data_IF_974721086234
#
_entry.id   IF_974721086234
#
_cell.length_a   1.000
_cell.length_b   1.000
_cell.length_c   1.000
_cell.angle_alpha   90.00
_cell.angle_beta   90.00
_cell.angle_gamma   90.00
#
_symmetry.space_group_name_H-M   'P 1'
#
loop_
_entity.id
_entity.type
_entity.pdbx_description
1 polymer ?
#
# COMPACT_ATOMS: atom_id res chain seq x y z
N UNK A 1 -11.62 32.62 -5.51
CA UNK A 1 -11.74 32.96 -3.86
C UNK A 1 -13.22 33.07 -3.97
N UNK A 2 -13.44 32.55 -2.27
CA UNK A 2 -15.11 33.05 -2.33
C UNK A 2 -15.39 33.83 -1.65
N UNK A 3 -15.67 35.01 -2.46
CA UNK A 3 -16.01 35.98 -2.34
C UNK A 3 -17.94 36.23 -1.54
N UNK A 4 -18.17 35.45 -0.37
CA UNK A 4 -19.52 35.16 0.08
C UNK A 4 -19.34 34.64 1.66
N UNK A 5 -19.45 34.88 2.42
CA UNK A 5 -19.92 34.78 3.67
C UNK A 5 -20.44 32.95 3.55
N UNK A 6 -21.31 33.34 2.70
CA UNK A 6 -22.22 31.61 2.86
C UNK A 6 -21.48 30.72 2.19
N UNK A 7 -20.37 30.93 1.34
CA UNK A 7 -19.75 29.92 0.53
C UNK A 7 -18.26 29.68 1.45
N UNK A 8 -18.28 30.25 2.44
CA UNK A 8 -16.60 30.12 2.84
C UNK A 8 -17.47 28.94 4.10
N UNK A 9 -19.01 29.08 4.70
CA UNK A 9 -19.65 28.34 5.82
C UNK A 9 -20.04 26.69 4.51
N UNK A 10 -20.36 26.79 3.23
CA UNK A 10 -20.66 25.76 2.85
C UNK A 10 -18.96 24.47 2.70
N UNK A 11 -18.16 25.63 2.18
CA UNK A 11 -16.51 24.73 1.99
C UNK A 11 -16.34 24.29 3.68
N UNK A 12 -16.15 24.77 4.36
CA UNK A 12 -16.23 24.28 5.92
C UNK A 12 -16.82 23.48 6.25
N UNK A 13 -18.45 23.08 6.01
CA UNK A 13 -18.98 22.02 6.28
C UNK A 13 -18.64 20.96 5.66
N UNK A 14 -18.04 20.96 4.28
CA UNK A 14 -17.55 19.94 3.66
C UNK A 14 -16.28 19.42 3.80
N UNK A 15 -15.34 20.01 4.30
CA UNK A 15 -14.38 19.55 4.86
C UNK A 15 -14.24 19.41 6.22
N UNK A 16 -14.94 19.45 6.84
CA UNK A 16 -15.76 19.13 8.59
C UNK A 16 -16.04 18.09 8.56
N UNK A 17 -17.23 17.89 7.29
CA UNK A 17 -18.04 16.29 7.22
C UNK A 17 -17.30 15.02 6.78
N UNK A 18 -16.27 15.58 5.48
CA UNK A 18 -15.40 14.69 5.06
C UNK A 18 -13.86 14.42 6.03
N UNK A 19 -13.60 15.64 7.16
CA UNK A 19 -12.61 14.79 7.89
C UNK A 19 -13.08 13.91 8.79
N UNK A 20 -14.19 13.78 9.12
CA UNK A 20 -15.17 13.01 10.19
C UNK A 20 -15.51 11.41 9.35
N UNK A 21 -16.01 11.88 8.08
CA UNK A 21 -15.92 10.55 7.30
C UNK A 21 -14.53 9.81 7.39
N UNK A 22 -13.69 10.54 7.44
CA UNK A 22 -12.23 9.56 7.12
C UNK A 22 -12.03 9.15 8.68
N UNK A 23 -12.20 9.87 10.05
CA UNK A 23 -12.40 9.59 11.22
C UNK A 23 -13.28 8.12 11.28
N UNK A 24 -14.39 8.00 10.77
CA UNK A 24 -14.88 6.94 10.79
C UNK A 24 -14.40 6.03 10.22
N UNK A 25 -13.88 5.91 8.86
CA UNK A 25 -12.80 4.58 8.09
C UNK A 25 -11.97 4.98 8.66
N UNK A 26 -11.25 5.17 9.60
CA UNK A 26 -9.63 4.68 10.44
C UNK A 26 -10.59 4.00 11.77
N UNK A 27 -11.87 4.27 12.04
CA UNK A 27 -12.50 3.48 13.09
C UNK A 27 -12.93 2.10 12.70
N UNK A 28 -13.49 2.40 11.08
CA UNK A 28 -13.67 0.87 10.68
C UNK A 28 -12.19 -0.19 10.46
N UNK A 29 -11.57 0.60 10.26
CA UNK A 29 -10.13 -0.17 9.45
C UNK A 29 -9.58 -1.18 11.11
N UNK A 30 -9.56 -0.26 11.73
CA UNK A 30 -9.18 -0.49 13.07
C UNK A 30 -10.23 -1.94 13.81
N UNK A 31 -11.52 -1.53 13.17
CA UNK A 31 -12.50 -2.19 13.73
C UNK A 31 -12.28 -4.21 12.99
N UNK A 32 -11.79 -3.51 11.47
CA UNK A 32 -11.45 -5.03 10.98
C UNK A 32 -10.18 -5.97 11.18
N UNK A 33 -9.45 -5.01 11.70
CA UNK A 33 -8.19 -5.54 12.37
C UNK A 33 -8.28 -6.39 14.12
N UNK A 34 -9.17 -5.77 15.16
CA UNK A 34 -9.57 -6.17 16.03
C UNK A 34 -10.20 -6.98 16.73
N UNK A 35 -11.62 -7.08 15.56
CA UNK A 35 -12.79 -7.33 16.25
C UNK A 35 -13.42 -8.73 15.61
N UNK A 36 -13.14 -9.83 16.02
CA UNK A 36 -13.57 -11.31 15.84
C UNK A 36 -14.68 -11.42 15.10
N UNK A 37 -15.61 -10.51 15.38
CA UNK A 37 -17.09 -10.35 14.88
C UNK A 37 -16.99 -10.00 13.22
N UNK A 38 -15.77 -9.35 12.83
CA UNK A 38 -15.61 -8.92 11.43
C UNK A 38 -14.34 -9.88 10.97
N UNK A 39 -14.06 -10.78 11.26
CA UNK A 39 -13.22 -11.78 11.22
C UNK A 39 -13.69 -12.71 9.91
N UNK A 40 -13.65 -12.26 8.99
CA UNK A 40 -14.03 -13.07 7.41
C UNK A 40 -13.14 -14.18 7.00
N UNK A 41 -12.20 -14.42 7.83
CA UNK A 41 -11.10 -15.39 7.56
C UNK A 41 -11.66 -16.67 8.72
N UNK A 42 -9.93 -17.56 8.75
CA UNK A 42 -10.61 -18.61 9.26
C UNK A 42 -9.44 -18.46 10.30
N UNK A 43 -9.76 -17.61 12.31
CA UNK A 43 -9.40 -17.54 12.99
C UNK A 43 -7.80 -17.19 12.76
N UNK A 44 -7.79 -15.91 13.03
CA UNK A 44 -6.62 -15.36 12.81
C UNK A 44 -6.31 -14.01 11.50
N UNK A 45 -5.25 -13.10 11.34
CA UNK A 45 -5.47 -12.31 10.53
C UNK A 45 -5.07 -12.94 9.32
N UNK A 46 -5.98 -13.06 8.40
CA UNK A 46 -5.49 -13.76 7.08
C UNK A 46 -5.92 -12.89 6.13
N UNK A 47 -5.46 -13.38 4.74
CA UNK A 47 -5.59 -12.37 3.15
C UNK A 47 -6.34 -11.93 2.77
N UNK A 48 -7.73 -12.31 3.43
CA UNK A 48 -8.99 -11.60 3.10
C UNK A 48 -9.21 -10.37 3.65
N UNK A 49 -8.72 -10.25 5.24
CA UNK A 49 -9.09 -9.15 5.89
C UNK A 49 -7.86 -8.12 5.43
N UNK A 50 -6.33 -8.51 5.20
CA UNK A 50 -5.24 -7.72 4.61
C UNK A 50 -5.80 -6.78 3.38
N UNK A 51 -6.85 -7.71 2.24
CA UNK A 51 -6.92 -7.42 1.13
C UNK A 51 -8.17 -6.19 1.79
N UNK A 52 -9.32 -6.23 2.32
CA UNK A 52 -10.44 -5.96 3.27
C UNK A 52 -9.77 -4.45 3.47
N UNK A 53 -9.06 -4.59 4.50
CA UNK A 53 -8.22 -3.31 5.19
C UNK A 53 -7.84 -2.62 4.23
N UNK A 54 -7.07 -3.07 3.01
CA UNK A 54 -6.28 -2.19 2.07
C UNK A 54 -7.24 -1.75 1.16
N UNK A 55 -8.28 -2.44 0.55
CA UNK A 55 -8.83 -1.68 -0.07
C UNK A 55 -9.85 -0.63 0.74
N UNK A 56 -10.26 -0.68 1.93
CA UNK A 56 -10.73 0.86 2.87
C UNK A 56 -9.62 1.68 2.56
N UNK A 57 -8.38 1.05 3.01
CA UNK A 57 -7.13 2.26 2.86
C UNK A 57 -6.80 2.92 1.91
N UNK A 58 -7.25 2.47 0.51
CA UNK A 58 -7.00 3.48 -0.71
C UNK A 58 -8.25 4.42 -0.47
N UNK A 59 -9.13 3.51 -0.47
CA UNK A 59 -10.82 4.41 -0.85
C UNK A 59 -10.52 5.93 0.29
N UNK A 60 -9.99 5.66 2.00
CA UNK A 60 -9.67 6.53 2.81
C UNK A 60 -8.40 7.93 1.71
N UNK A 61 -7.22 6.84 1.16
CA UNK A 61 -6.16 7.72 0.39
C UNK A 61 -7.00 8.77 -0.35
N UNK A 62 -7.34 7.95 -1.26
CA UNK A 62 -8.52 8.52 -2.37
C UNK A 62 -9.14 10.12 -2.40
N UNK A 63 -9.62 9.98 -1.24
CA UNK A 63 -10.88 11.09 -0.82
C UNK A 63 -9.87 12.22 -0.14
N UNK A 64 -8.73 11.64 0.54
CA UNK A 64 -7.67 12.74 1.39
C UNK A 64 -7.03 13.40 0.09
N UNK A 65 -6.67 12.77 -0.78
CA UNK A 65 -5.99 13.37 -2.54
C UNK A 65 -7.15 14.11 -3.26
N UNK A 66 -8.28 13.66 -3.12
CA UNK A 66 -9.06 14.69 -4.07
C UNK A 66 -9.61 15.99 -3.53
N UNK A 67 -9.86 15.90 -1.85
CA UNK A 67 -10.62 16.97 -1.08
C UNK A 67 -9.43 17.94 -0.34
N UNK A 68 -8.55 17.24 0.10
CA UNK A 68 -7.74 18.02 1.34
C UNK A 68 -6.43 18.61 0.12
N UNK A 69 -5.75 17.67 -0.73
CA UNK A 69 -5.04 17.95 -1.87
C UNK A 69 -5.36 18.92 -2.46
N UNK A 70 -6.75 19.35 -2.61
CA UNK A 70 -7.40 20.24 -3.76
C UNK A 70 -7.03 19.69 -5.68
N UNK A 71 -6.63 18.18 -5.66
CA UNK A 71 -6.06 17.39 -6.96
C UNK A 71 -7.38 18.39 -7.67
N UNK A 72 -8.82 17.71 -7.59
CA UNK A 72 -9.72 18.52 -8.53
C UNK A 72 -9.58 19.16 -9.44
N UNK A 73 -8.76 20.85 -9.04
CA UNK A 73 -9.30 21.85 -9.45
C UNK A 73 -7.27 22.48 -10.09
N UNK A 74 -6.14 20.92 -10.01
CA UNK A 74 -4.87 21.78 -10.50
C UNK A 74 -4.58 21.19 -11.66
N UNK A 75 -3.12 21.65 -11.54
CA UNK A 75 -3.09 21.25 -13.66
C UNK A 75 -2.73 20.24 -14.38
N UNK A 76 -3.44 19.86 -15.30
CA UNK A 76 -3.04 18.04 -16.02
C UNK A 76 -1.83 17.06 -15.41
N UNK A 77 -0.67 18.38 -15.19
CA UNK A 77 1.06 18.34 -14.89
C UNK A 77 0.69 16.83 -13.51
N UNK A 78 0.25 18.02 -12.47
CA UNK A 78 0.17 16.95 -10.97
C UNK A 78 -0.05 15.72 -11.01
N UNK A 79 -1.91 15.46 -11.51
CA UNK A 79 -1.94 14.38 -11.95
C UNK A 79 -1.38 12.99 -12.76
N UNK A 80 -0.51 13.62 -13.23
CA UNK A 80 0.41 12.71 -14.42
C UNK A 80 1.43 12.52 -13.48
N UNK A 81 2.39 13.57 -12.45
CA UNK A 81 2.97 13.12 -11.69
C UNK A 81 2.31 12.34 -10.29
N UNK A 82 1.55 12.34 -10.28
CA UNK A 82 0.46 11.56 -8.81
C UNK A 82 0.38 10.34 -9.39
N UNK A 83 0.10 9.94 -10.58
CA UNK A 83 -0.21 8.76 -11.13
C UNK A 83 0.87 8.19 -11.34
N UNK A 84 2.23 8.58 -11.67
CA UNK A 84 3.18 8.52 -12.15
C UNK A 84 4.16 7.71 -10.56
N UNK A 85 4.46 8.66 -9.71
CA UNK A 85 4.48 7.79 -7.95
C UNK A 85 3.58 6.43 -7.70
N UNK A 86 2.68 6.59 -7.92
CA UNK A 86 1.41 5.46 -7.77
C UNK A 86 2.51 3.97 -8.32
N UNK A 87 2.27 4.49 -9.57
CA UNK A 87 2.98 3.25 -10.21
C UNK A 87 4.13 3.04 -9.71
N UNK A 88 5.10 3.75 -9.67
CA UNK A 88 6.57 3.49 -9.47
C UNK A 88 6.85 3.05 -7.68
N UNK A 89 5.58 3.05 -6.93
CA UNK A 89 5.00 2.94 -5.93
C UNK A 89 5.47 1.19 -5.80
N UNK A 90 4.10 0.98 -6.48
CA UNK A 90 3.70 -0.35 -6.92
C UNK A 90 4.84 -1.27 -7.30
N UNK A 91 5.66 -0.76 -8.55
CA UNK A 91 6.33 -1.16 -9.09
C UNK A 91 8.03 -1.65 -8.33
N UNK A 92 7.73 -0.83 -7.29
CA UNK A 92 8.87 -0.93 -6.01
C UNK A 92 8.71 -1.86 -4.88
N UNK A 93 7.70 -1.80 -4.68
CA UNK A 93 6.72 -2.80 -3.64
C UNK A 93 6.58 -4.32 -4.78
N UNK A 94 6.07 -4.43 -5.92
CA UNK A 94 6.49 -5.89 -6.70
C UNK A 94 7.94 -6.18 -6.75
N UNK A 95 8.90 -5.67 -7.44
CA UNK A 95 10.28 -5.33 -6.84
C UNK A 95 10.90 -6.44 -5.72
N UNK A 96 10.31 -5.41 -4.42
CA UNK A 96 10.88 -6.35 -3.44
C UNK A 96 10.10 -7.64 -2.85
N UNK A 97 8.90 -7.89 -3.58
CA UNK A 97 8.14 -8.76 -3.45
C UNK A 97 8.70 -10.35 -4.54
N UNK A 98 9.25 -9.48 -5.40
CA UNK A 98 10.17 -10.52 -6.30
C UNK A 98 11.31 -11.21 -5.50
N UNK A 99 12.22 -10.11 -5.20
CA UNK A 99 13.47 -10.20 -4.66
C UNK A 99 12.93 -11.57 -3.48
N UNK A 100 12.26 -11.80 -2.73
CA UNK A 100 11.98 -13.16 -2.07
C UNK A 100 11.88 -14.65 -2.74
N UNK A 101 11.64 -14.41 -3.87
CA UNK A 101 11.57 -15.43 -4.73
C UNK A 101 12.81 -16.21 -5.32
N UNK A 102 13.35 -15.17 -5.29
CA UNK A 102 15.16 -15.17 -6.08
C UNK A 102 15.71 -15.32 -4.83
N UNK A 103 16.26 -16.68 -4.20
CA UNK A 103 17.24 -16.26 -3.27
C UNK A 103 18.74 -16.51 -3.92
N UNK A 104 19.08 -16.00 -3.59
CA UNK A 104 21.23 -15.98 -3.97
C UNK A 104 21.58 -17.49 -3.30
N UNK A 105 21.63 -18.30 -4.39
CA UNK A 105 22.64 -19.67 -4.84
C UNK A 105 23.59 -18.79 -4.62
N UNK A 106 24.45 -19.53 -3.49
CA UNK A 106 26.09 -19.60 -3.38
C UNK A 106 26.52 -20.91 -3.82
N UNK A 107 26.53 -21.11 -5.13
CA UNK A 107 27.59 -22.31 -5.71
C UNK A 107 26.58 -23.52 -5.96
N UNK A 108 26.92 -24.39 -6.68
CA UNK A 108 26.36 -25.23 -7.30
C UNK A 108 26.61 -26.45 -5.97
N UNK A 109 25.86 -27.13 -5.97
CA UNK A 109 26.11 -28.05 -4.52
C UNK A 109 27.05 -29.56 -4.91
N UNK A 110 27.71 -29.42 -6.27
CA UNK A 110 28.51 -30.49 -6.69
C UNK A 110 29.90 -29.90 -6.34
N UNK A 111 30.14 -28.74 -5.97
CA UNK A 111 31.29 -28.03 -6.20
C UNK A 111 31.10 -26.97 -4.90
N UNK A 112 30.58 -27.22 -3.95
CA UNK A 112 29.94 -26.17 -2.36
C UNK A 112 30.24 -26.60 -1.40
N UNK A 113 31.02 -26.45 -0.90
CA UNK A 113 31.19 -26.62 0.72
C UNK A 113 30.29 -26.83 1.66
N UNK A 114 29.76 -27.54 2.55
CA UNK A 114 28.59 -27.01 3.72
C UNK A 114 28.42 -25.82 3.92
N UNK A 115 29.22 -24.73 3.90
CA UNK A 115 28.43 -23.20 3.90
C UNK A 115 28.22 -22.42 2.55
N UNK A 116 28.56 -23.31 1.54
CA UNK A 116 27.96 -22.69 -0.02
C UNK A 116 28.76 -21.76 -0.34
N UNK A 117 30.00 -22.31 -0.67
CA UNK A 117 31.39 -21.37 -1.05
C UNK A 117 32.07 -22.28 -2.07
N UNK A 118 32.74 -21.83 -3.44
CA UNK A 118 33.38 -22.82 -4.07
C UNK A 118 34.37 -23.84 -3.77
N UNK A 119 34.49 -24.72 -3.33
CA UNK A 119 35.70 -25.69 -3.59
C UNK A 119 36.46 -26.44 -4.81
N UNK A 120 37.44 -25.69 -4.82
CA UNK A 120 37.80 -26.63 -6.39
C UNK A 120 38.50 -27.81 -6.05
N UNK A 121 38.01 -28.61 -5.53
CA UNK A 121 38.68 -29.88 -4.69
C UNK A 121 37.83 -30.83 -5.09
N UNK A 122 36.36 -30.36 -5.58
CA UNK A 122 35.14 -31.32 -5.49
C UNK A 122 34.59 -31.07 -7.08
N UNK A 123 35.41 -30.77 -7.82
CA UNK A 123 34.73 -30.90 -9.06
C UNK A 123 34.29 -32.18 -9.61
N UNK A 124 33.15 -32.06 -10.32
CA UNK A 124 33.48 -33.75 -10.81
C UNK A 124 33.59 -34.30 -11.94
N UNK A 125 34.85 -35.12 -11.63
CA UNK A 125 34.88 -36.09 -12.57
C UNK A 125 34.40 -36.37 -14.15
N UNK A 126 34.71 -36.20 -14.88
CA UNK A 126 33.76 -36.50 -16.10
C UNK A 126 33.11 -37.93 -16.80
#
# INVERSE_FOLDING_TARGET
MADSPAEIKKAQKLYLLIGLTLFFFTVITVAVATVEALDFGGRGFDHVDAIIGLLIATFKASLVMLIFMHLNHEKKLVYFLYAMAIVFGICLMGLTGWAFEDPIEYGQGTTSDKTGFYDPTNTPED
#
